data_IF_990512618650
#
_entry.id   IF_990512618650
#
_cell.length_a   1.000
_cell.length_b   1.000
_cell.length_c   1.000
_cell.angle_alpha   90.00
_cell.angle_beta   90.00
_cell.angle_gamma   90.00
#
_symmetry.space_group_name_H-M   'P 1'
#
loop_
_entity.id
_entity.type
_entity.pdbx_description
1 polymer ?
#
# COMPACT_ATOMS: atom_id res chain seq x y z
N UNK A 1 -29.24 -16.27 4.01
CA UNK A 1 -27.59 -16.63 3.37
C UNK A 1 -26.27 -15.77 3.65
N UNK A 2 -25.58 -16.06 4.35
CA UNK A 2 -24.51 -15.39 4.40
C UNK A 2 -23.58 -14.76 3.02
N UNK A 3 -23.46 -13.68 2.55
CA UNK A 3 -22.71 -13.15 1.93
C UNK A 3 -20.91 -12.26 2.23
N UNK A 4 -20.26 -12.19 1.21
CA UNK A 4 -18.61 -11.71 1.32
C UNK A 4 -18.97 -10.40 0.99
N UNK A 5 -18.67 -9.89 2.29
CA UNK A 5 -18.67 -8.33 2.51
C UNK A 5 -17.66 -7.28 1.61
N UNK A 6 -16.20 -7.97 1.71
CA UNK A 6 -15.09 -7.20 1.41
C UNK A 6 -13.86 -8.08 1.65
N UNK A 7 -12.93 -7.40 2.22
CA UNK A 7 -11.77 -7.67 2.65
C UNK A 7 -11.54 -6.78 3.92
N UNK A 8 -11.06 -8.31 5.40
CA UNK A 8 -11.39 -7.63 6.41
C UNK A 8 -9.99 -7.26 6.85
N UNK A 9 -8.94 -8.13 5.98
CA UNK A 9 -7.67 -7.80 6.41
C UNK A 9 -6.67 -8.14 5.47
N UNK A 10 -5.23 -7.94 6.19
CA UNK A 10 -4.51 -8.38 4.67
C UNK A 10 -3.20 -8.52 6.07
N UNK A 11 -2.62 -9.84 6.06
CA UNK A 11 -1.50 -10.33 6.58
C UNK A 11 -0.59 -10.29 6.03
N UNK A 12 0.64 -10.66 6.32
CA UNK A 12 1.99 -10.39 5.46
C UNK A 12 2.93 -10.73 6.74
N UNK A 13 4.08 -11.34 6.02
CA UNK A 13 5.14 -12.06 6.79
C UNK A 13 6.38 -10.74 6.84
N UNK A 14 6.72 -10.97 7.89
CA UNK A 14 7.90 -9.74 8.12
C UNK A 14 8.99 -10.58 9.04
N UNK A 15 10.00 -9.65 8.82
CA UNK A 15 11.50 -9.77 9.46
C UNK A 15 11.32 -9.14 10.98
N UNK A 16 10.65 -8.28 10.82
CA UNK A 16 10.93 -7.20 12.10
C UNK A 16 9.29 -6.79 12.14
N UNK A 17 8.40 -7.15 12.55
CA UNK A 17 6.54 -6.70 12.49
C UNK A 17 6.96 -5.66 13.10
N UNK A 18 7.58 -4.74 14.02
CA UNK A 18 7.46 -3.64 14.79
C UNK A 18 8.05 -2.16 13.92
N UNK A 19 9.21 -2.87 13.22
CA UNK A 19 9.91 -1.86 12.26
C UNK A 19 9.05 -1.49 11.08
N UNK A 20 8.61 -2.45 10.68
CA UNK A 20 7.89 -2.52 9.35
C UNK A 20 6.65 -1.76 9.46
N UNK A 21 5.88 -2.61 10.46
CA UNK A 21 4.54 -1.39 10.87
C UNK A 21 4.32 0.45 11.26
N UNK A 22 6.09 0.46 11.39
CA UNK A 22 5.82 2.26 12.07
C UNK A 22 6.25 2.55 10.60
N UNK A 23 7.25 1.76 9.90
CA UNK A 23 7.50 2.45 8.34
C UNK A 23 6.00 2.99 8.02
N UNK A 24 5.14 2.16 8.06
CA UNK A 24 3.79 2.42 7.09
C UNK A 24 3.11 3.33 7.62
N UNK A 25 3.53 3.54 9.20
CA UNK A 25 2.63 4.55 9.78
C UNK A 25 3.49 5.85 9.58
N UNK A 26 4.09 6.00 9.77
CA UNK A 26 5.20 7.63 9.93
C UNK A 26 5.27 7.66 8.12
N UNK A 27 5.18 6.98 7.58
CA UNK A 27 5.52 7.48 5.71
C UNK A 27 4.06 7.83 5.09
N UNK A 28 3.62 7.05 5.15
CA UNK A 28 1.95 6.39 4.41
C UNK A 28 0.35 6.60 5.46
N UNK A 29 0.86 7.05 6.78
CA UNK A 29 -0.45 6.76 7.97
C UNK A 29 -1.18 5.90 7.97
N UNK A 30 -0.84 4.35 7.52
CA UNK A 30 -1.09 3.35 7.24
C UNK A 30 -1.16 2.24 8.50
N UNK A 31 -2.78 1.73 9.06
CA UNK A 31 -1.94 1.10 9.88
C UNK A 31 -2.03 1.55 11.48
N UNK A 32 -2.71 0.79 12.39
CA UNK A 32 -2.68 1.37 13.88
C UNK A 32 -1.15 0.56 14.62
N UNK A 33 -0.67 -0.60 14.21
CA UNK A 33 0.33 -0.86 14.59
C UNK A 33 0.72 -2.34 14.53
N UNK A 34 1.19 -3.32 15.20
CA UNK A 34 1.28 -4.34 15.11
C UNK A 34 0.24 -5.74 15.57
N UNK A 35 0.03 -6.60 14.82
CA UNK A 35 -0.69 -7.58 15.64
C UNK A 35 0.02 -8.52 16.42
N UNK A 36 1.64 -8.61 15.85
CA UNK A 36 2.49 -9.74 16.88
C UNK A 36 2.57 -8.72 18.19
N UNK A 37 2.33 -8.22 18.73
CA UNK A 37 2.70 -7.60 20.02
C UNK A 37 1.05 -8.00 20.78
N UNK A 38 0.97 -8.88 21.85
CA UNK A 38 -0.27 -9.41 21.96
C UNK A 38 -0.55 -8.24 23.38
N UNK A 39 0.40 -7.52 23.94
CA UNK A 39 0.15 -6.25 24.52
C UNK A 39 -0.31 -5.17 24.16
N UNK A 40 -0.83 -5.31 22.86
CA UNK A 40 -1.24 -4.41 22.53
C UNK A 40 -2.74 -4.36 21.62
N UNK A 41 -3.59 -3.47 22.38
CA UNK A 41 -5.51 -3.89 22.52
C UNK A 41 -5.72 -4.08 20.81
N UNK A 42 -6.57 -4.87 20.26
CA UNK A 42 -6.89 -4.69 18.92
C UNK A 42 -7.14 -3.41 18.04
N UNK A 43 -7.67 -2.73 19.34
CA UNK A 43 -8.23 -1.46 18.69
C UNK A 43 -6.49 -0.59 17.58
N UNK A 44 -5.91 -1.06 18.64
CA UNK A 44 -4.60 0.21 18.04
C UNK A 44 -4.00 -0.65 16.85
N UNK A 45 -4.14 -1.88 16.46
CA UNK A 45 -3.81 -1.95 15.24
C UNK A 45 -5.07 -2.12 13.87
N UNK A 46 -6.02 -2.02 13.94
CA UNK A 46 -6.84 -1.70 13.39
C UNK A 46 -7.00 -0.70 12.12
N UNK A 47 -6.92 -0.22 11.23
CA UNK A 47 -6.69 0.67 9.89
C UNK A 47 -8.34 1.12 9.49
N UNK A 48 -8.77 2.17 9.96
CA UNK A 48 -10.19 2.51 9.67
C UNK A 48 -10.25 3.09 8.23
N UNK A 49 -10.00 2.50 7.29
CA UNK A 49 -10.20 2.94 5.73
C UNK A 49 -11.43 3.50 5.00
N UNK A 50 -11.07 4.42 4.81
CA UNK A 50 -12.06 5.70 4.34
C UNK A 50 -12.61 5.34 2.58
N UNK A 51 -11.42 4.68 1.62
CA UNK A 51 -11.34 4.60 0.34
C UNK A 51 -12.82 4.05 -0.48
N UNK A 52 -13.12 4.12 -1.59
CA UNK A 52 -14.50 3.17 -2.02
C UNK A 52 -14.03 1.91 -2.61
N UNK A 53 -14.35 1.99 -3.61
CA UNK A 53 -14.48 0.35 -4.14
C UNK A 53 -12.86 0.12 -4.40
N UNK A 54 -12.41 -1.68 -4.25
CA UNK A 54 -11.20 -1.82 -3.80
C UNK A 54 -11.38 -3.04 -4.91
N UNK A 55 -10.36 -2.58 -6.37
CA UNK A 55 -10.10 -3.67 -7.31
C UNK A 55 -9.23 -4.89 -6.80
N UNK A 56 -9.74 -5.99 -6.68
CA UNK A 56 -9.11 -7.21 -6.63
C UNK A 56 -9.21 -7.57 -8.06
N UNK A 57 -7.82 -8.60 -8.48
CA UNK A 57 -7.38 -8.80 -9.43
C UNK A 57 -6.43 -9.49 -9.67
N UNK A 58 -6.10 -10.90 -10.04
CA UNK A 58 -5.14 -11.52 -10.61
C UNK A 58 -4.57 -11.03 -11.65
N UNK A 59 -3.08 -10.79 -11.57
CA UNK A 59 -1.96 -10.31 -12.72
C UNK A 59 -1.57 -12.10 -13.37
N UNK A 60 -1.21 -11.82 -14.43
CA UNK A 60 -0.83 -12.82 -15.47
C UNK A 60 0.94 -13.77 -14.10
N UNK A 61 0.69 -14.93 -14.02
CA UNK A 61 1.86 -15.34 -13.21
C UNK A 61 3.42 -14.99 -13.64
N UNK A 62 3.37 -14.78 -15.15
CA UNK A 62 4.74 -14.14 -15.50
C UNK A 62 4.84 -12.54 -15.85
N UNK A 63 3.92 -11.58 -15.57
CA UNK A 63 4.11 -10.48 -15.44
C UNK A 63 5.32 -9.88 -14.91
N UNK A 64 5.88 -8.89 -15.56
CA UNK A 64 6.66 -8.16 -15.06
C UNK A 64 7.00 -6.56 -14.33
N UNK A 65 5.62 -6.66 -14.24
CA UNK A 65 4.93 -5.29 -13.16
C UNK A 65 5.70 -4.88 -12.20
N UNK A 66 6.00 -6.36 -11.00
CA UNK A 66 6.56 -5.83 -10.23
C UNK A 66 7.55 -7.02 -9.76
N UNK A 67 8.12 -7.29 -8.92
CA UNK A 67 9.28 -8.50 -8.79
C UNK A 67 8.46 -10.06 -8.97
N UNK A 68 9.21 -10.96 -9.66
CA UNK A 68 8.99 -11.92 -10.15
C UNK A 68 9.12 -12.61 -7.98
N UNK A 69 9.71 -12.51 -7.72
CA UNK A 69 9.99 -12.98 -6.28
C UNK A 69 8.68 -12.41 -5.07
N UNK A 70 7.97 -11.35 -5.33
CA UNK A 70 7.00 -11.14 -4.35
C UNK A 70 5.63 -11.58 -5.14
N UNK A 71 4.60 -12.10 -3.90
CA UNK A 71 3.33 -12.96 -4.37
C UNK A 71 2.27 -11.78 -4.53
N UNK A 72 2.31 -10.56 -3.90
CA UNK A 72 0.97 -9.42 -3.61
C UNK A 72 1.93 -8.25 -4.06
N UNK A 73 0.93 -7.30 -4.60
CA UNK A 73 1.64 -5.93 -4.61
C UNK A 73 0.59 -5.09 -3.94
N UNK A 74 0.70 -4.49 -2.88
CA UNK A 74 -0.41 -3.36 -2.24
C UNK A 74 -0.71 -2.45 -3.29
N UNK A 75 -1.73 -2.13 -3.43
CA UNK A 75 -2.06 -0.71 -4.13
C UNK A 75 -3.06 -0.12 -2.71
N UNK A 76 -2.40 1.64 -2.34
CA UNK A 76 -2.85 2.26 -1.67
C UNK A 76 -3.53 3.53 -2.45
N UNK A 77 -5.01 3.78 -2.79
CA UNK A 77 -5.73 5.32 -2.74
C UNK A 77 -4.99 6.16 -2.55
N UNK A 78 -4.65 7.19 -3.11
CA UNK A 78 -4.35 8.77 -2.46
C UNK A 78 -5.19 9.56 -2.62
N UNK A 79 -5.12 10.73 -2.52
CA UNK A 79 -5.98 11.87 -2.60
C UNK A 79 -4.99 12.98 -3.68
N UNK A 80 -3.66 13.22 -2.99
CA UNK A 80 -2.71 13.79 -3.67
C UNK A 80 -1.51 13.15 -3.81
N UNK A 81 -1.21 12.23 -5.24
CA UNK A 81 -0.18 11.91 -4.75
C UNK A 81 1.34 12.44 -4.82
N UNK A 82 1.24 13.90 -5.27
CA UNK A 82 2.80 14.66 -4.87
C UNK A 82 2.58 15.13 -3.76
N UNK A 83 1.77 14.96 -2.65
CA UNK A 83 1.68 15.15 -1.25
C UNK A 83 2.44 14.22 -0.35
N UNK A 84 1.67 12.72 -1.15
CA UNK A 84 2.19 11.34 -0.31
C UNK A 84 3.85 11.61 -0.54
N UNK A 85 4.49 11.99 -2.08
CA UNK A 85 5.29 11.43 -2.33
C UNK A 85 6.45 12.49 -1.42
N UNK A 86 6.04 13.28 -1.08
CA UNK A 86 6.75 14.46 -0.64
C UNK A 86 8.17 14.32 0.80
N UNK A 87 7.24 12.82 1.45
CA UNK A 87 8.39 12.82 2.76
C UNK A 87 9.40 12.01 2.19
N UNK A 88 9.07 11.24 1.42
CA UNK A 88 10.27 10.47 0.46
C UNK A 88 11.38 10.70 -0.04
N UNK A 89 10.76 12.17 -0.61
CA UNK A 89 11.97 12.88 -1.28
C UNK A 89 12.90 13.61 0.00
N UNK A 90 12.09 13.93 1.11
CA UNK A 90 12.53 14.66 2.00
C UNK A 90 13.39 13.77 2.95
N UNK A 91 13.02 12.37 2.78
CA UNK A 91 14.32 11.34 3.31
C UNK A 91 15.39 11.19 2.41
N UNK A 92 15.03 11.71 1.24
CA UNK A 92 15.93 10.63 0.40
C UNK A 92 15.83 9.51 -0.07
N UNK A 93 14.19 8.60 0.55
CA UNK A 93 13.61 7.08 -0.41
C UNK A 93 13.43 7.43 -1.69
N UNK A 94 13.84 6.08 -1.86
CA UNK A 94 13.37 5.35 -3.37
C UNK A 94 12.18 5.79 -3.75
N UNK A 95 11.63 6.52 -4.76
CA UNK A 95 10.67 6.17 -5.42
C UNK A 95 10.31 6.26 -6.97
N UNK A 96 9.48 5.35 -7.38
CA UNK A 96 9.85 5.18 -9.31
C UNK A 96 8.20 5.77 -9.60
N UNK A 97 8.07 6.49 -10.44
CA UNK A 97 7.40 7.64 -11.34
C UNK A 97 7.73 7.18 -13.02
N UNK A 98 6.53 7.28 -14.12
CA UNK A 98 6.84 6.60 -15.46
C UNK A 98 5.86 7.39 -16.02
N UNK A 99 6.11 8.43 -16.98
CA UNK A 99 5.33 9.04 -17.75
C UNK A 99 3.75 8.28 -18.50
N UNK A 100 4.02 6.97 -18.74
CA UNK A 100 2.91 6.12 -18.98
C UNK A 100 2.02 5.76 -17.87
N UNK A 101 2.42 5.88 -16.54
CA UNK A 101 1.87 5.79 -15.20
C UNK A 101 0.73 7.05 -15.23
N UNK A 102 0.86 8.62 -15.80
CA UNK A 102 -0.02 9.38 -15.65
C UNK A 102 -0.91 9.38 -16.73
N UNK A 103 -2.08 8.86 -16.59
CA UNK A 103 -3.09 8.25 -17.78
C UNK A 103 -3.99 9.23 -17.14
N UNK A 104 -5.03 10.06 -17.83
CA UNK A 104 -6.07 11.11 -17.43
C UNK A 104 -7.40 10.09 -17.61
N UNK A 105 -6.99 8.61 -18.17
CA UNK A 105 -8.14 8.29 -17.87
C UNK A 105 -8.62 7.18 -16.95
N UNK A 106 -7.08 6.92 -16.37
CA UNK A 106 -6.70 5.82 -15.21
C UNK A 106 -6.29 6.17 -13.82
N UNK A 107 -5.31 7.52 -13.78
CA UNK A 107 -4.96 8.35 -12.96
C UNK A 107 -3.44 8.08 -12.82
N UNK A 108 -2.95 8.28 -11.76
CA UNK A 108 -1.61 8.60 -12.02
C UNK A 108 -1.37 7.90 -10.64
N UNK A 109 0.35 7.18 -10.67
CA UNK A 109 0.54 5.90 -10.40
C UNK A 109 2.09 6.68 -9.56
N UNK A 110 2.40 5.73 -8.47
CA UNK A 110 3.83 6.24 -7.99
C UNK A 110 4.25 4.11 -7.71
N UNK A 111 5.61 4.07 -7.30
CA UNK A 111 5.76 2.57 -6.78
C UNK A 111 7.04 3.24 -5.77
N UNK A 112 6.68 2.43 -5.07
CA UNK A 112 7.67 2.64 -3.70
C UNK A 112 7.89 0.77 -3.56
N UNK A 113 8.86 1.26 -2.44
CA UNK A 113 9.36 -0.45 -1.86
C UNK A 113 9.05 -0.19 -0.05
N UNK A 114 8.69 -1.19 0.77
CA UNK A 114 8.66 -0.77 2.24
C UNK A 114 9.99 -1.49 2.64
N UNK A 115 10.79 -1.02 3.67
CA UNK A 115 11.94 -1.65 4.21
C UNK A 115 12.51 -2.71 3.76
N UNK A 116 11.59 -3.88 3.89
CA UNK A 116 11.82 -5.25 3.62
C UNK A 116 11.83 -5.91 1.79
N UNK A 117 11.12 -4.81 0.77
CA UNK A 117 11.20 -4.78 -0.32
C UNK A 117 9.96 -5.13 -0.48
N UNK A 118 8.78 -4.87 -0.21
CA UNK A 118 7.43 -5.46 -0.71
C UNK A 118 7.26 -4.00 -1.44
N UNK A 119 6.71 -4.41 -2.67
CA UNK A 119 6.57 -2.86 -3.45
C UNK A 119 5.27 -2.77 -3.24
N UNK A 120 4.83 -1.45 -3.46
CA UNK A 120 3.39 -0.62 -2.86
C UNK A 120 3.15 0.28 -3.90
N UNK A 121 2.10 0.11 -4.34
CA UNK A 121 1.96 1.11 -5.49
C UNK A 121 0.61 2.15 -5.06
N UNK A 122 1.01 3.36 -5.36
CA UNK A 122 -0.11 4.51 -4.69
C UNK A 122 -0.64 4.70 -6.37
N UNK A 123 -1.79 5.00 -5.89
CA UNK A 123 -2.65 5.62 -7.03
C UNK A 123 -3.20 6.90 -6.49
N UNK A 124 -3.57 7.80 -7.35
CA UNK A 124 -4.35 8.94 -7.20
C UNK A 124 -5.05 8.87 -8.98
N UNK A 125 -6.78 8.26 -8.52
CA UNK A 125 -7.52 8.41 -9.24
C UNK A 125 -7.78 10.08 -10.10
N UNK A 126 -8.50 9.48 -11.13
CA UNK A 126 -8.71 10.79 -12.10
C UNK A 126 -10.25 11.27 -11.04
N UNK A 127 -9.92 12.93 -11.18
CA UNK A 127 -10.81 13.84 -10.75
C UNK A 127 -12.29 13.21 -11.45
N UNK A 128 -13.56 13.43 -10.95
CA UNK A 128 -14.86 13.02 -11.10
C UNK A 128 -15.27 14.48 -11.86
#
# INVERSE_FOLDING_TARGET
MGHVKGIGGLFFRSRDPEALSAWYRERLGVGGGCSADDSVPPNQWVWNVTAGPLVFAPFKADTDYFAADRQHMINLRVDVLDAVLAPFREAGDEFITKDEWDDPAVGRFARVHDPEGNPVELWEPPKA
#
